data_IF_465717398140
#
_entry.id   IF_465717398140
#
_cell.length_a   1.000
_cell.length_b   1.000
_cell.length_c   1.000
_cell.angle_alpha   90.00
_cell.angle_beta   90.00
_cell.angle_gamma   90.00
#
_symmetry.space_group_name_H-M   'P 1'
#
loop_
_entity.id
_entity.type
_entity.pdbx_description
1 polymer ?
#
# COMPACT_ATOMS: atom_id res chain seq x y z
N UNK A 1 -35.49 -9.42 27.06
CA UNK A 1 -34.81 -7.79 26.44
C UNK A 1 -33.62 -8.54 25.81
N UNK A 2 -33.60 -9.41 24.69
CA UNK A 2 -32.77 -9.15 23.95
C UNK A 2 -31.52 -7.94 23.35
N UNK A 3 -30.89 -7.58 24.35
CA UNK A 3 -29.93 -6.71 23.77
C UNK A 3 -29.26 -7.38 22.27
N UNK A 4 -29.55 -7.24 21.50
CA UNK A 4 -28.85 -7.63 19.91
C UNK A 4 -27.49 -6.62 19.92
N UNK A 5 -26.33 -7.58 20.52
CA UNK A 5 -24.86 -6.58 20.68
C UNK A 5 -24.49 -5.99 19.22
N UNK A 6 -25.11 -4.81 19.34
CA UNK A 6 -24.67 -4.22 18.11
C UNK A 6 -23.25 -4.48 17.47
N UNK A 7 -23.06 -5.63 16.53
CA UNK A 7 -22.27 -6.15 16.14
C UNK A 7 -21.02 -4.89 15.60
N UNK A 8 -20.18 -4.73 15.96
CA UNK A 8 -18.87 -3.96 15.63
C UNK A 8 -18.50 -3.84 14.22
N UNK A 9 -17.75 -2.46 14.25
CA UNK A 9 -17.60 -1.95 12.75
C UNK A 9 -16.86 -2.74 12.08
N UNK A 10 -15.84 -3.18 12.73
CA UNK A 10 -14.70 -4.11 12.22
C UNK A 10 -15.24 -5.66 12.01
N UNK A 11 -15.72 -6.15 13.20
CA UNK A 11 -16.84 -7.59 12.92
C UNK A 11 -17.74 -7.67 11.73
N UNK A 12 -18.06 -6.46 11.39
CA UNK A 12 -19.20 -5.95 10.01
C UNK A 12 -18.01 -6.14 8.85
N UNK A 13 -16.84 -5.44 8.77
CA UNK A 13 -15.61 -5.49 7.70
C UNK A 13 -15.77 -7.16 7.57
N UNK A 14 -15.27 -8.13 8.57
CA UNK A 14 -14.80 -9.27 8.27
C UNK A 14 -15.96 -10.24 7.72
N UNK A 15 -16.89 -10.12 8.42
CA UNK A 15 -18.31 -10.71 7.55
C UNK A 15 -18.31 -10.43 6.31
N UNK A 16 -18.48 -9.11 5.75
CA UNK A 16 -18.54 -8.82 4.84
C UNK A 16 -17.10 -9.28 3.67
N UNK A 17 -16.22 -8.85 4.04
CA UNK A 17 -15.18 -9.72 3.74
C UNK A 17 -15.17 -11.11 2.74
N UNK A 18 -15.65 -12.04 3.59
CA UNK A 18 -16.09 -13.33 3.71
C UNK A 18 -16.96 -13.30 2.21
N UNK A 19 -17.97 -12.48 1.94
CA UNK A 19 -19.00 -12.74 1.19
C UNK A 19 -19.27 -12.30 -0.52
N UNK A 20 -17.38 -11.39 -0.45
CA UNK A 20 -17.03 -10.77 -1.85
C UNK A 20 -17.13 -11.93 -2.89
N UNK A 21 -17.28 -11.39 -4.20
CA UNK A 21 -17.10 -12.91 -5.05
C UNK A 21 -15.39 -13.11 -4.80
N UNK A 22 -14.46 -12.13 -4.80
CA UNK A 22 -13.02 -12.73 -4.52
C UNK A 22 -12.45 -13.49 -3.74
N UNK A 23 -13.79 -13.37 -2.21
CA UNK A 23 -13.79 -14.44 -1.16
C UNK A 23 -13.90 -15.44 -1.38
N UNK A 24 -14.76 -16.08 -2.40
CA UNK A 24 -14.89 -17.52 -3.03
C UNK A 24 -14.44 -17.56 -4.04
N UNK A 25 -13.20 -16.55 -4.39
CA UNK A 25 -12.22 -17.16 -4.89
C UNK A 25 -10.67 -17.57 -4.33
N UNK A 26 -10.93 -16.64 -3.56
CA UNK A 26 -9.26 -16.75 -2.94
C UNK A 26 -9.72 -16.29 -1.11
N UNK A 27 -10.55 -17.82 -0.74
CA UNK A 27 -10.84 -17.94 0.74
C UNK A 27 -9.93 -18.17 1.92
N UNK A 28 -8.42 -18.35 1.39
CA UNK A 28 -7.49 -18.88 2.21
C UNK A 28 -7.07 -17.23 2.52
N UNK A 29 -7.29 -16.67 1.61
CA UNK A 29 -6.13 -15.48 1.38
C UNK A 29 -7.23 -14.21 2.48
N UNK A 30 -8.75 -14.52 1.97
CA UNK A 30 -9.62 -13.15 2.74
C UNK A 30 -9.64 -13.78 4.37
N UNK A 31 -9.98 -14.75 4.70
CA UNK A 31 -9.23 -15.61 6.23
C UNK A 31 -8.12 -14.88 6.82
N UNK A 32 -7.12 -14.77 6.24
CA UNK A 32 -6.42 -14.18 6.22
C UNK A 32 -6.31 -12.75 6.37
N UNK A 33 -6.61 -12.09 5.65
CA UNK A 33 -7.18 -10.49 5.88
C UNK A 33 -7.90 -10.23 7.21
N UNK A 34 -9.00 -11.13 7.26
CA UNK A 34 -10.03 -11.11 8.19
C UNK A 34 -9.34 -11.35 9.76
N UNK A 35 -8.32 -12.26 9.91
CA UNK A 35 -7.93 -12.70 11.22
C UNK A 35 -6.70 -11.21 11.36
N UNK A 36 -6.04 -10.86 10.33
CA UNK A 36 -4.86 -10.09 10.43
C UNK A 36 -5.83 -8.60 11.22
N UNK A 37 -6.97 -8.08 10.62
CA UNK A 37 -7.99 -6.67 10.68
C UNK A 37 -8.44 -7.01 12.49
N UNK A 38 -8.41 -8.24 12.84
CA UNK A 38 -8.96 -8.49 14.14
C UNK A 38 -8.08 -7.82 14.62
N UNK A 39 -6.61 -8.98 14.47
CA UNK A 39 -5.34 -8.58 15.21
C UNK A 39 -4.89 -7.47 15.82
N UNK A 40 -5.37 -6.34 14.73
CA UNK A 40 -4.35 -5.10 14.77
C UNK A 40 -5.48 -4.13 15.45
N UNK A 41 -6.75 -4.51 15.43
CA UNK A 41 -7.91 -3.57 15.97
C UNK A 41 -7.36 -2.71 16.63
N UNK A 42 -7.06 -3.11 18.08
CA UNK A 42 -7.17 -2.06 19.10
C UNK A 42 -5.59 -1.41 19.09
N UNK A 43 -4.78 -1.70 18.44
CA UNK A 43 -3.37 -0.73 17.65
C UNK A 43 -3.86 0.28 17.45
N UNK A 44 -5.24 0.34 16.25
CA UNK A 44 -5.28 1.35 15.53
C UNK A 44 -6.90 2.05 15.40
N UNK A 45 -7.87 1.75 16.39
CA UNK A 45 -8.91 1.90 16.63
C UNK A 45 -8.97 3.36 16.89
N UNK A 46 -7.98 3.77 17.95
CA UNK A 46 -7.80 5.14 18.59
C UNK A 46 -7.29 6.25 17.68
N UNK A 47 -6.67 6.14 16.69
CA UNK A 47 -5.73 6.45 15.19
C UNK A 47 -6.99 7.09 14.86
N UNK A 48 -7.32 8.82 14.38
CA UNK A 48 -8.03 9.44 13.58
C UNK A 48 -8.05 8.71 12.41
N UNK A 49 -9.41 8.88 11.83
CA UNK A 49 -9.66 8.44 10.82
C UNK A 49 -9.28 6.71 9.82
N UNK A 50 -8.46 6.10 10.94
CA UNK A 50 -8.54 4.67 10.70
C UNK A 50 -10.26 4.23 10.75
N UNK A 51 -11.08 4.40 11.41
CA UNK A 51 -12.37 3.63 11.50
C UNK A 51 -13.44 4.28 10.26
N UNK A 52 -12.73 4.86 9.92
CA UNK A 52 -13.15 5.44 8.15
C UNK A 52 -12.93 4.36 7.18
N UNK A 53 -11.07 4.40 7.18
CA UNK A 53 -11.13 3.18 6.45
C UNK A 53 -11.11 2.08 6.18
N UNK A 54 -11.01 1.32 8.02
CA UNK A 54 -12.22 -0.08 8.19
C UNK A 54 -13.22 0.18 7.11
N UNK A 55 -14.49 1.60 7.54
CA UNK A 55 -15.13 1.68 7.23
C UNK A 55 -15.63 1.27 5.29
N UNK A 56 -14.56 2.19 4.66
CA UNK A 56 -14.82 1.77 3.54
C UNK A 56 -13.95 0.62 2.59
N UNK A 57 -13.41 -0.27 3.81
CA UNK A 57 -13.09 -1.92 3.36
C UNK A 57 -14.61 -2.41 3.30
N UNK A 58 -15.43 -2.20 3.95
CA UNK A 58 -17.00 -2.50 3.95
C UNK A 58 -18.06 -2.32 2.72
N UNK A 59 -17.83 -1.24 2.38
CA UNK A 59 -18.63 -0.54 2.06
C UNK A 59 -18.01 -0.67 -0.19
N UNK A 60 -16.59 -1.01 -0.24
CA UNK A 60 -16.34 -0.50 -1.35
C UNK A 60 -16.44 -2.10 -1.79
N UNK A 61 -16.04 -2.32 -3.86
CA UNK A 61 -15.97 -3.02 -4.34
C UNK A 61 -14.40 -4.00 -4.43
N UNK A 62 -14.59 -4.95 -4.19
CA UNK A 62 -13.31 -5.86 -3.78
C UNK A 62 -11.92 -5.58 -4.40
N UNK A 63 -11.71 -4.97 -5.38
CA UNK A 63 -10.58 -3.73 -6.48
C UNK A 63 -10.13 -2.69 -5.22
N UNK A 64 -11.52 -1.87 -4.98
CA UNK A 64 -11.15 -0.58 -4.05
C UNK A 64 -10.99 -0.47 -2.69
N UNK A 65 -11.52 -1.63 -2.30
CA UNK A 65 -11.46 -1.92 -0.95
C UNK A 65 -9.62 -2.95 -0.53
N UNK A 66 -8.89 -3.26 -1.41
CA UNK A 66 -7.52 -3.48 -1.32
C UNK A 66 -6.52 -2.30 -1.17
N UNK A 67 -7.25 -0.97 -1.46
CA UNK A 67 -6.47 0.15 -1.77
C UNK A 67 -6.58 0.45 -0.32
N UNK A 68 -7.38 0.36 0.65
CA UNK A 68 -7.73 0.80 1.78
C UNK A 68 -7.34 -0.50 2.99
N UNK A 69 -7.00 -1.78 2.22
CA UNK A 69 -6.26 -2.79 3.16
C UNK A 69 -5.30 -2.37 3.05
N UNK A 70 -3.81 -2.19 1.78
CA UNK A 70 -2.94 -1.93 1.66
C UNK A 70 -2.26 -0.82 2.60
N UNK A 71 -3.55 0.64 2.88
CA UNK A 71 -2.99 1.66 3.86
C UNK A 71 -3.35 0.74 5.23
N UNK A 72 -3.95 -0.36 5.95
CA UNK A 72 -3.64 -0.76 6.67
C UNK A 72 -2.61 -1.62 7.10
N UNK A 73 -2.26 -1.93 6.37
CA UNK A 73 -1.61 -3.17 6.33
C UNK A 73 0.04 -2.30 6.07
N UNK A 74 0.70 -1.57 5.59
CA UNK A 74 1.91 -0.92 5.43
C UNK A 74 1.72 0.00 6.47
N UNK A 75 0.98 0.65 7.04
CA UNK A 75 0.74 1.34 8.57
C UNK A 75 1.27 -0.11 9.55
N UNK A 76 0.89 -0.66 9.66
CA UNK A 76 0.83 -1.99 10.56
C UNK A 76 2.48 -2.04 10.94
N UNK A 77 3.34 -2.73 9.33
CA UNK A 77 4.35 -3.06 9.05
C UNK A 77 5.33 -1.73 9.60
N UNK A 78 5.01 -0.23 9.15
CA UNK A 78 5.68 0.66 9.47
C UNK A 78 5.40 0.78 11.10
N UNK A 79 4.61 0.10 12.06
CA UNK A 79 4.73 0.54 13.20
C UNK A 79 5.57 -0.49 14.14
N UNK A 80 5.63 -1.96 13.38
CA UNK A 80 6.69 -3.03 14.00
C UNK A 80 7.92 -2.26 13.61
N UNK A 81 8.20 -1.59 12.61
CA UNK A 81 9.47 -1.04 12.61
C UNK A 81 9.42 0.34 13.32
N UNK A 82 8.82 0.83 14.05
CA UNK A 82 8.88 1.60 15.28
C UNK A 82 8.64 2.79 14.87
N UNK A 83 7.45 3.34 13.17
CA UNK A 83 7.33 4.70 13.15
C UNK A 83 5.59 4.72 14.14
N UNK A 84 5.55 6.05 14.28
CA UNK A 84 4.43 6.04 15.00
C UNK A 84 3.60 7.11 13.94
N UNK A 85 2.23 6.12 13.81
CA UNK A 85 1.14 6.77 12.59
C UNK A 85 0.23 7.53 13.68
N UNK A 86 0.27 8.69 13.10
CA UNK A 86 -0.73 10.05 13.62
C UNK A 86 -2.26 10.21 13.43
N UNK A 87 -2.34 9.99 11.92
CA UNK A 87 -3.91 10.05 11.30
C UNK A 87 -3.97 8.94 10.19
N UNK A 88 -5.06 8.56 9.93
CA UNK A 88 -4.88 7.90 8.84
C UNK A 88 -6.18 9.05 7.75
N UNK A 89 -5.82 8.60 5.93
CA UNK A 89 -6.48 10.03 5.70
C UNK A 89 -7.04 11.15 6.05
N UNK A 90 -5.73 11.69 6.03
CA UNK A 90 -5.09 13.00 6.41
C UNK A 90 -5.53 14.20 5.51
N UNK A 91 -6.71 14.98 5.77
CA UNK A 91 -6.96 15.88 5.15
C UNK A 91 -5.91 17.20 5.04
N UNK A 92 -5.06 17.86 3.81
CA UNK A 92 -4.55 19.10 3.69
C UNK A 92 -4.97 20.01 2.46
N UNK A 93 -5.16 20.64 2.31
CA UNK A 93 -6.08 21.71 1.35
C UNK A 93 -6.59 21.06 0.60
N UNK A 94 -7.84 20.12 1.01
CA UNK A 94 -8.98 19.80 0.17
C UNK A 94 -8.76 18.61 -0.56
N UNK A 95 -7.43 18.26 -0.46
CA UNK A 95 -6.79 16.57 -0.80
C UNK A 95 -7.15 15.50 0.57
N UNK A 96 -6.75 14.73 0.64
CA UNK A 96 -6.51 13.26 1.37
C UNK A 96 -5.44 12.66 1.16
N UNK A 97 -4.50 12.55 1.95
CA UNK A 97 -3.21 11.58 2.34
C UNK A 97 -3.40 10.71 2.76
N UNK A 98 -2.96 9.12 2.63
CA UNK A 98 -3.63 7.72 3.20
C UNK A 98 -2.67 7.94 4.21
N UNK A 99 -1.76 8.52 4.82
CA UNK A 99 -1.15 8.18 6.29
C UNK A 99 -0.07 9.94 6.65
N UNK A 100 -0.50 10.26 7.94
CA UNK A 100 0.40 11.20 8.44
C UNK A 100 1.31 10.51 10.03
N UNK A 101 2.91 10.86 9.73
CA UNK A 101 3.44 10.36 10.77
C UNK A 101 3.16 11.49 11.95
N UNK A 102 3.60 10.43 13.03
CA UNK A 102 4.13 12.05 14.49
C UNK A 102 4.97 12.84 14.09
N UNK A 103 5.83 12.67 14.03
CA UNK A 103 6.78 14.30 12.85
C UNK A 103 6.08 14.84 11.57
N UNK A 104 5.02 14.92 11.37
CA UNK A 104 4.53 15.47 10.17
C UNK A 104 4.53 14.91 9.16
N UNK A 105 5.24 14.43 8.60
CA UNK A 105 5.32 13.69 7.40
C UNK A 105 4.22 13.17 7.23
N UNK A 106 3.48 12.91 5.23
CA UNK A 106 2.87 12.59 4.92
C UNK A 106 3.61 11.52 4.20
N UNK A 107 2.65 10.32 3.93
CA UNK A 107 2.82 9.18 3.32
C UNK A 107 1.38 8.68 2.72
N UNK A 108 1.84 8.29 1.17
CA UNK A 108 0.69 7.54 0.52
C UNK A 108 1.46 6.34 0.06
N UNK A 109 0.89 5.63 -0.05
CA UNK A 109 0.00 3.97 -0.22
C UNK A 109 -0.28 3.65 -1.53
N UNK A 110 0.76 3.62 -2.47
CA UNK A 110 0.29 3.06 -4.22
C UNK A 110 0.23 1.98 -4.25
N UNK A 111 -1.11 1.02 -4.52
CA UNK A 111 -0.88 -0.21 -5.31
C UNK A 111 -1.16 -0.18 -6.87
N UNK A 112 -0.75 -0.97 -7.53
CA UNK A 112 -0.24 -0.62 -9.56
C UNK A 112 -1.59 -1.00 -9.93
N UNK A 113 -2.45 -2.14 -9.36
CA UNK A 113 -3.76 -2.24 -10.15
C UNK A 113 -5.03 -1.78 -8.83
N UNK A 114 -5.99 -1.23 -10.03
CA UNK A 114 -7.36 -1.49 -9.44
C UNK A 114 -8.31 -2.00 -9.53
N UNK A 115 -7.79 -3.08 -11.09
CA UNK A 115 -8.45 -3.78 -11.73
C UNK A 115 -7.17 -5.19 -12.49
N UNK A 116 -7.77 -6.29 -12.21
CA UNK A 116 -7.03 -7.45 -11.94
C UNK A 116 -7.53 -7.71 -13.85
N UNK A 117 -7.22 -7.21 -14.54
CA UNK A 117 -7.38 -7.43 -15.90
C UNK A 117 -6.28 -8.15 -16.65
N UNK A 118 -7.10 -9.83 -16.60
CA UNK A 118 -6.09 -10.90 -17.29
C UNK A 118 -5.94 -10.89 -18.44
N UNK A 119 -5.63 -9.30 -19.15
CA UNK A 119 -5.57 -9.49 -20.88
C UNK A 119 -4.11 -10.08 -21.20
N UNK A 120 -3.82 -11.38 -21.55
CA UNK A 120 -2.57 -12.15 -21.76
C UNK A 120 -1.94 -11.46 -22.98
N UNK A 121 -2.87 -10.57 -23.85
CA UNK A 121 -2.03 -10.03 -24.93
C UNK A 121 -1.56 -8.37 -24.37
N UNK A 122 -1.89 -7.94 -23.91
CA UNK A 122 -1.16 -6.79 -23.25
C UNK A 122 0.69 -7.08 -22.77
N UNK A 123 1.02 -6.84 -24.13
CA UNK A 123 2.68 -6.65 -24.58
C UNK A 123 2.38 -4.81 -23.69
N UNK A 124 2.66 -4.69 -22.64
CA UNK A 124 2.75 -3.27 -21.94
C UNK A 124 4.12 -3.17 -22.27
N UNK A 125 5.06 -2.82 -22.97
CA UNK A 125 6.32 -2.85 -23.19
C UNK A 125 7.23 -2.17 -21.64
N UNK A 126 7.99 -2.21 -21.20
CA UNK A 126 8.59 -2.09 -19.86
C UNK A 126 8.63 -0.77 -19.53
N UNK A 127 8.67 0.33 -20.15
CA UNK A 127 8.90 1.74 -20.18
C UNK A 127 7.63 2.34 -19.70
N UNK A 128 6.19 1.90 -20.44
CA UNK A 128 4.99 2.40 -21.20
C UNK A 128 4.31 1.94 -19.66
N UNK A 129 4.62 0.68 -19.17
CA UNK A 129 4.28 -0.12 -17.17
C UNK A 129 4.82 1.56 -16.49
N UNK A 130 6.04 1.80 -16.43
CA UNK A 130 6.75 2.55 -15.87
C UNK A 130 5.89 4.27 -15.92
N UNK A 131 6.01 3.95 -17.28
CA UNK A 131 5.17 5.70 -17.39
C UNK A 131 4.12 5.77 -17.51
N UNK A 132 3.05 4.91 -16.88
CA UNK A 132 1.89 4.88 -16.28
C UNK A 132 1.82 5.08 -14.88
N UNK A 133 2.45 4.15 -13.89
CA UNK A 133 2.67 4.21 -12.57
C UNK A 133 3.46 5.53 -12.52
N UNK A 134 4.33 6.10 -12.79
CA UNK A 134 4.92 7.19 -12.32
C UNK A 134 3.64 8.62 -12.99
N UNK A 135 3.27 8.54 -13.84
CA UNK A 135 2.45 9.49 -14.53
C UNK A 135 1.30 9.37 -13.76
N UNK A 136 0.07 8.60 -13.44
CA UNK A 136 -0.48 8.35 -12.93
C UNK A 136 -1.03 8.15 -11.24
N UNK A 137 0.04 7.71 -10.75
CA UNK A 137 0.60 7.14 -9.37
C UNK A 137 1.43 8.02 -8.43
N UNK A 138 3.03 8.18 -9.08
CA UNK A 138 3.75 8.77 -7.91
C UNK A 138 3.60 10.38 -8.37
N UNK A 139 3.86 10.67 -9.62
CA UNK A 139 3.53 12.66 -9.64
C UNK A 139 2.13 12.98 -8.80
N UNK A 140 1.00 12.64 -9.10
CA UNK A 140 -0.18 13.05 -8.01
C UNK A 140 0.22 12.68 -6.46
N UNK A 141 0.70 11.31 -6.45
CA UNK A 141 1.15 11.84 -4.88
C UNK A 141 2.07 12.91 -4.26
N UNK A 142 3.09 13.25 -5.05
CA UNK A 142 4.29 14.26 -4.81
C UNK A 142 3.74 15.82 -4.81
N UNK A 143 3.14 15.68 -6.07
CA UNK A 143 2.73 17.24 -6.75
C UNK A 143 1.25 17.69 -6.46
N UNK A 144 0.37 16.43 -6.34
CA UNK A 144 -0.76 17.00 -6.32
C UNK A 144 -1.38 16.76 -4.68
N UNK A 145 -1.36 15.53 -4.17
CA UNK A 145 -1.52 15.44 -2.88
C UNK A 145 -0.42 15.89 -1.90
N UNK A 146 0.75 16.21 -2.28
CA UNK A 146 1.75 16.80 -1.23
C UNK A 146 2.59 15.99 -0.61
N UNK A 147 2.50 14.21 -0.95
CA UNK A 147 2.74 13.51 -0.36
C UNK A 147 4.85 13.82 0.16
N UNK A 148 5.05 13.43 1.30
CA UNK A 148 6.39 13.76 2.00
C UNK A 148 6.98 11.90 1.07
N UNK A 149 6.36 11.35 1.29
CA UNK A 149 6.59 9.69 1.30
C UNK A 149 5.78 8.93 0.40
N UNK A 150 6.45 7.84 -0.34
CA UNK A 150 5.80 6.67 -0.94
C UNK A 150 5.88 5.75 -0.92
N UNK A 151 5.02 4.77 -0.08
CA UNK A 151 4.78 3.36 -0.12
C UNK A 151 4.37 2.83 -1.53
N UNK A 152 5.21 1.85 -2.35
CA UNK A 152 4.73 1.17 -3.09
C UNK A 152 4.28 -0.24 -2.57
N UNK A 153 3.05 -0.42 -2.88
CA UNK A 153 2.32 -2.06 -2.16
C UNK A 153 2.12 -2.97 -3.50
N UNK A 154 2.85 -4.03 -3.72
CA UNK A 154 3.07 -4.78 -4.78
C UNK A 154 2.00 -5.88 -3.85
N UNK A 155 0.80 -6.05 -3.62
CA UNK A 155 -0.31 -7.24 -3.01
C UNK A 155 -0.20 -7.76 -4.17
N UNK A 156 -0.28 -7.81 -5.61
CA UNK A 156 -0.56 -8.75 -6.92
C UNK A 156 0.49 -8.98 -7.59
N UNK A 157 1.94 -9.18 -7.10
CA UNK A 157 2.86 -9.26 -7.83
C UNK A 157 2.79 -10.19 -8.99
N UNK A 158 2.48 -11.71 -8.17
CA UNK A 158 2.19 -12.90 -9.11
C UNK A 158 0.48 -12.71 -10.02
N UNK A 159 0.45 -11.64 -9.64
CA UNK A 159 -1.21 -12.21 -10.62
C UNK A 159 -0.96 -11.05 -12.12
N UNK A 160 -0.39 -9.86 -11.60
CA UNK A 160 0.07 -8.98 -13.42
C UNK A 160 1.15 -8.79 -13.87
N UNK A 161 1.87 -8.86 -14.88
CA UNK A 161 2.38 -8.42 -15.56
C UNK A 161 3.38 -7.32 -15.43
N UNK A 162 2.11 -6.17 -15.23
CA UNK A 162 3.02 -5.14 -14.58
C UNK A 162 3.45 -4.60 -13.26
N UNK A 163 3.61 -5.66 -12.09
CA UNK A 163 3.99 -5.32 -11.10
C UNK A 163 5.67 -6.30 -10.93
N UNK A 164 5.63 -6.85 -12.22
CA UNK A 164 6.74 -7.88 -12.29
C UNK A 164 8.31 -6.32 -12.98
N UNK A 165 7.58 -5.71 -13.70
CA UNK A 165 8.37 -4.71 -14.28
C UNK A 165 8.49 -3.94 -12.89
N UNK A 166 8.20 -3.08 -12.38
CA UNK A 166 8.65 -2.34 -11.29
C UNK A 166 9.58 -3.07 -11.08
N UNK A 167 9.38 -4.10 -9.47
CA UNK A 167 10.46 -4.60 -9.02
C UNK A 167 12.11 -4.80 -10.01
N UNK A 168 10.90 -5.06 -11.13
CA UNK A 168 12.72 -5.93 -11.82
C UNK A 168 13.53 -4.05 -11.90
N UNK A 169 12.79 -3.31 -12.27
CA UNK A 169 13.51 -1.84 -12.90
C UNK A 169 14.01 -1.55 -11.56
N UNK A 170 13.60 -1.54 -10.47
CA UNK A 170 14.06 -0.69 -8.72
C UNK A 170 15.67 -2.00 -8.59
N UNK A 171 15.24 -3.45 -8.98
CA UNK A 171 16.67 -3.98 -8.46
C UNK A 171 17.71 -3.33 -9.25
N UNK A 172 17.95 -2.59 -10.22
CA UNK A 172 18.65 -2.12 -11.00
C UNK A 172 19.48 -1.32 -10.21
N UNK A 173 18.59 -0.52 -9.35
CA UNK A 173 19.20 0.99 -8.39
C UNK A 173 20.61 0.64 -7.67
N UNK A 174 21.29 -0.73 -7.48
CA UNK A 174 22.48 -0.89 -6.55
C UNK A 174 23.23 -1.13 -8.19
N UNK A 175 22.86 -0.82 -9.08
CA UNK A 175 24.04 -1.46 -10.40
C UNK A 175 23.91 -0.57 -11.51
N UNK A 176 24.99 0.92 -11.12
CA UNK A 176 24.79 1.81 -12.38
C UNK A 176 25.46 1.87 -13.43
N UNK A 177 26.14 0.79 -13.61
CA UNK A 177 26.75 0.29 -15.07
C UNK A 177 25.58 0.00 -16.13
N UNK A 178 24.33 -0.32 -15.91
CA UNK A 178 23.48 -0.66 -16.77
C UNK A 178 22.41 0.44 -17.24
N UNK A 179 22.22 0.18 -18.42
CA UNK A 179 21.09 0.94 -19.66
C UNK A 179 20.65 1.16 -18.53
N UNK A 180 19.57 0.07 -17.68
CA UNK A 180 18.30 -0.17 -16.69
C UNK A 180 18.71 0.74 -15.39
N UNK A 181 19.60 0.87 -15.37
CA UNK A 181 19.92 2.29 -14.09
C UNK A 181 19.58 3.18 -14.46
N UNK A 182 20.24 3.83 -15.75
CA UNK A 182 19.86 4.94 -16.78
C UNK A 182 18.90 5.34 -16.67
N UNK A 183 17.77 4.44 -17.55
CA UNK A 183 16.56 4.78 -17.10
C UNK A 183 15.73 4.64 -16.01
N UNK A 184 15.86 3.84 -14.73
CA UNK A 184 15.27 4.35 -13.48
C UNK A 184 15.26 5.62 -13.15
N UNK A 185 16.53 6.31 -13.24
CA UNK A 185 17.39 7.60 -12.92
C UNK A 185 16.42 7.98 -13.52
N UNK A 186 16.37 8.36 -14.98
CA UNK A 186 15.65 9.47 -16.32
C UNK A 186 14.23 9.65 -15.64
N UNK A 187 13.40 7.92 -14.98
CA UNK A 187 12.03 8.44 -14.87
C UNK A 187 11.82 8.82 -13.67
N UNK A 188 12.26 8.13 -12.46
CA UNK A 188 12.00 8.62 -11.46
C UNK A 188 12.67 9.75 -10.69
N UNK A 189 13.90 9.75 -11.34
CA UNK A 189 14.88 11.13 -10.81
C UNK A 189 14.71 11.79 -9.26
N UNK A 190 13.96 12.58 -9.32
CA UNK A 190 14.18 13.83 -8.02
C UNK A 190 13.04 12.67 -6.53
N UNK A 191 12.43 11.65 -7.53
CA UNK A 191 10.58 10.45 -6.60
C UNK A 191 11.78 9.64 -5.88
N UNK A 192 12.87 9.04 -6.30
CA UNK A 192 13.37 7.99 -5.84
C UNK A 192 14.12 8.13 -4.36
N UNK A 193 14.44 8.94 -4.20
CA UNK A 193 14.80 8.59 -2.69
C UNK A 193 13.56 8.48 -1.97
N UNK A 194 12.62 8.98 -2.04
CA UNK A 194 11.34 8.60 -1.32
C UNK A 194 10.19 7.55 -1.58
N UNK A 195 10.64 6.63 -2.11
CA UNK A 195 9.79 5.12 -2.36
C UNK A 195 10.76 4.53 -1.83
N UNK A 196 9.18 3.36 -1.11
CA UNK A 196 9.41 2.40 -0.06
C UNK A 196 8.94 1.26 -1.41
N UNK A 197 9.29 0.25 -1.31
CA UNK A 197 9.06 -1.23 -2.35
C UNK A 197 8.38 -2.47 -1.57
N UNK A 198 7.11 -2.29 -0.77
CA UNK A 198 6.73 -3.80 0.00
C UNK A 198 6.23 -4.73 -1.22
N UNK A 199 6.80 -5.92 -0.76
CA UNK A 199 6.15 -7.58 -1.71
C UNK A 199 5.28 -8.37 -0.51
N UNK A 200 4.28 -8.44 -0.43
CA UNK A 200 4.06 -9.04 0.40
C UNK A 200 3.89 -10.45 -0.37
N UNK A 201 4.84 -11.31 -0.66
CA UNK A 201 5.10 -12.51 -1.33
C UNK A 201 4.52 -13.86 -0.62
N UNK A 202 3.67 -14.46 -0.74
CA UNK A 202 2.96 -15.88 -0.31
C UNK A 202 2.35 -15.69 1.26
N UNK A 203 1.85 -14.41 1.52
CA UNK A 203 0.87 -14.21 2.27
C UNK A 203 0.75 -12.90 2.29
N UNK A 204 -0.79 -12.52 2.89
CA UNK A 204 -1.68 -11.18 2.40
C UNK A 204 -0.86 -9.96 3.78
N UNK A 205 -0.68 -10.44 4.54
CA UNK A 205 -0.45 -9.57 5.90
C UNK A 205 0.26 -10.24 6.72
N UNK A 206 1.52 -11.14 6.46
CA UNK A 206 2.92 -11.21 6.99
C UNK A 206 3.70 -10.14 6.58
N UNK A 207 4.80 -10.33 7.10
CA UNK A 207 5.81 -8.62 7.16
C UNK A 207 6.35 -9.15 5.68
N UNK A 208 6.08 -7.57 4.92
CA UNK A 208 6.83 -8.03 3.40
C UNK A 208 8.41 -8.20 3.34
N UNK A 209 8.64 -8.23 1.84
CA UNK A 209 10.15 -8.15 1.89
C UNK A 209 10.32 -7.06 1.32
N UNK A 210 11.15 -6.31 1.81
CA UNK A 210 11.94 -5.14 1.35
C UNK A 210 12.63 -5.18 0.37
N UNK A 211 11.96 -4.76 -1.21
CA UNK A 211 12.46 -4.96 -2.23
C UNK A 211 13.71 -3.62 -2.83
N UNK A 212 12.77 -2.52 -2.12
CA UNK A 212 13.63 -1.28 -2.67
C UNK A 212 13.54 0.08 -1.33
N UNK A 213 14.39 0.28 -0.86
CA UNK A 213 14.41 1.65 0.39
C UNK A 213 15.10 2.81 -0.29
N UNK A 214 14.16 3.59 -0.54
CA UNK A 214 15.27 5.07 -0.88
C UNK A 214 15.63 5.78 -0.04
N UNK A 215 16.77 6.76 -0.12
CA UNK A 215 17.49 7.26 0.61
C UNK A 215 16.85 7.95 1.95
N UNK A 216 15.52 8.55 1.87
CA UNK A 216 15.09 9.64 3.03
C UNK A 216 13.64 7.57 4.18
N UNK A 217 13.99 7.00 3.07
CA UNK A 217 13.05 6.12 3.80
C UNK A 217 14.25 5.23 4.73
N UNK A 218 15.79 4.89 4.11
CA UNK A 218 16.94 4.31 4.84
C UNK A 218 17.43 5.48 6.16
N UNK A 219 17.11 6.98 6.07
CA UNK A 219 17.31 7.88 7.38
C UNK A 219 16.22 7.58 8.09
N UNK A 220 15.33 7.36 8.09
CA UNK A 220 13.77 7.62 8.75
C UNK A 220 14.15 5.98 9.13
N UNK A 221 14.18 5.29 8.94
CA UNK A 221 14.45 3.46 9.68
C UNK A 221 15.73 3.26 10.16
N UNK A 222 17.14 4.19 9.96
CA UNK A 222 18.25 4.83 10.90
C UNK A 222 17.68 5.08 11.83
N UNK A 223 17.18 6.49 11.80
CA UNK A 223 16.80 7.18 13.13
C UNK A 223 15.58 6.73 14.16
N UNK A 224 15.01 5.44 13.65
CA UNK A 224 14.29 4.48 14.83
C UNK A 224 14.83 4.07 15.65
N UNK A 225 16.07 3.10 15.15
CA UNK A 225 16.91 2.29 16.67
C UNK A 225 17.43 3.29 17.70
N UNK A 226 16.65 3.51 18.71
CA UNK A 226 17.36 3.60 19.90
C UNK A 226 16.38 2.74 20.90
#
# INVERSE_FOLDING_TARGET
>A
MNKKRKMDNTSRAIAKIKETNWAKENPQSSKEIADFLMKIKQNFDSIPGYPKVLKDIITNQPLQWFNYFSQIRCANFLREKGLCIKAFDKKKNGKVVDLEFSNGLLCEIKSFETKLDKDPTAIEYEEHVFDNFLKQKLVPAFENQEADLVIIDNIFMYESKNYRFLEYFMSFDEDPDTERYEILNNKLGKYKSKILLLCFSGSMTNNPILKFIGGEWKIIFNTITY
#
